data_IF_156997806253
#
_entry.id   IF_156997806253
#
_cell.length_a   1.000
_cell.length_b   1.000
_cell.length_c   1.000
_cell.angle_alpha   90.00
_cell.angle_beta   90.00
_cell.angle_gamma   90.00
#
_symmetry.space_group_name_H-M   'P 1'
#
loop_
_entity.id
_entity.type
_entity.pdbx_description
1 polymer ?
#
# COMPACT_ATOMS: atom_id res chain seq x y z
N UNK A 1 -3.82 -18.95 -12.56
CA UNK A 1 -3.07 -17.99 -12.48
C UNK A 1 -3.58 -16.48 -12.06
N UNK A 2 -4.64 -16.19 -13.05
CA UNK A 2 -5.42 -14.80 -13.24
C UNK A 2 -6.01 -15.05 -12.09
N UNK A 3 -6.89 -15.55 -11.91
CA UNK A 3 -8.03 -15.71 -10.73
C UNK A 3 -6.86 -15.44 -9.12
N UNK A 4 -6.08 -16.26 -9.01
CA UNK A 4 -4.91 -15.54 -7.71
C UNK A 4 -4.47 -14.21 -7.81
N UNK A 5 -4.13 -13.93 -9.09
CA UNK A 5 -3.59 -12.18 -9.24
C UNK A 5 -4.94 -11.36 -8.95
N UNK A 6 -5.95 -11.97 -9.17
CA UNK A 6 -7.49 -10.88 -9.53
C UNK A 6 -7.63 -10.40 -7.34
N UNK A 7 -7.76 -11.60 -7.24
CA UNK A 7 -7.91 -11.90 -5.29
C UNK A 7 -6.76 -11.29 -4.48
N UNK A 8 -5.36 -11.46 -5.32
CA UNK A 8 -4.27 -10.36 -4.47
C UNK A 8 -4.65 -9.06 -4.67
N UNK A 9 -4.87 -8.57 -6.03
CA UNK A 9 -5.07 -7.26 -6.63
C UNK A 9 -6.60 -6.54 -5.72
N UNK A 10 -7.55 -7.61 -5.45
CA UNK A 10 -8.71 -6.68 -4.51
C UNK A 10 -8.51 -6.62 -3.44
N UNK A 11 -7.51 -7.61 -2.64
CA UNK A 11 -7.29 -7.63 -1.28
C UNK A 11 -6.36 -6.95 -0.80
N UNK A 12 -5.41 -6.28 -1.53
CA UNK A 12 -4.66 -4.73 -1.55
C UNK A 12 -5.37 -3.92 -1.65
N UNK A 13 -5.92 -3.82 -2.61
CA UNK A 13 -6.98 -2.82 -3.10
C UNK A 13 -7.66 -2.16 -1.91
N UNK A 14 -8.82 -2.99 -1.94
CA UNK A 14 -9.58 -2.79 -0.33
C UNK A 14 -8.56 -2.17 1.16
N UNK A 15 -7.34 -3.15 1.24
CA UNK A 15 -6.29 -2.63 2.32
C UNK A 15 -6.05 -1.54 1.83
N UNK A 16 -5.49 -0.95 0.95
CA UNK A 16 -4.90 0.82 1.18
C UNK A 16 -5.70 1.46 0.63
N UNK A 17 -7.51 0.88 0.10
CA UNK A 17 -8.20 2.14 0.26
C UNK A 17 -8.42 2.67 1.66
N UNK A 18 -8.73 2.03 2.16
CA UNK A 18 -9.17 2.03 3.99
C UNK A 18 -8.01 2.68 4.12
N UNK A 19 -6.62 2.81 4.28
CA UNK A 19 -5.41 2.88 4.92
C UNK A 19 -5.35 4.23 4.31
N UNK A 20 -5.05 4.47 3.12
CA UNK A 20 -4.90 5.56 2.86
C UNK A 20 -5.90 6.65 3.21
N UNK A 21 -7.25 6.04 3.07
CA UNK A 21 -8.16 6.95 2.99
C UNK A 21 -8.45 7.95 4.52
N UNK A 22 -7.91 6.90 5.33
CA UNK A 22 -8.33 7.23 6.76
C UNK A 22 -6.71 8.22 7.44
N UNK A 23 -5.61 8.11 6.44
CA UNK A 23 -4.21 8.83 6.59
C UNK A 23 -4.96 10.30 6.04
N UNK A 24 -5.68 10.33 5.19
CA UNK A 24 -6.18 11.57 4.59
C UNK A 24 -6.78 12.30 5.24
N UNK A 25 -7.97 12.12 6.15
CA UNK A 25 -9.22 12.34 6.38
C UNK A 25 -8.49 13.03 7.78
N UNK A 26 -7.98 11.75 9.02
CA UNK A 26 -7.86 11.81 9.72
C UNK A 26 -6.65 12.38 10.41
N UNK A 27 -6.88 13.00 11.94
CA UNK A 27 -5.68 13.67 12.49
C UNK A 27 -4.64 12.74 13.06
N UNK A 28 -3.67 12.56 13.38
CA UNK A 28 -2.27 11.93 13.79
C UNK A 28 -2.92 11.44 15.43
N UNK A 29 -4.07 12.68 16.18
CA UNK A 29 -4.17 12.02 17.23
C UNK A 29 -5.20 11.28 17.44
N UNK A 30 -6.21 11.16 16.08
CA UNK A 30 -7.23 10.27 16.02
C UNK A 30 -6.72 9.32 15.36
N UNK A 31 -5.60 9.10 14.56
CA UNK A 31 -5.23 7.62 14.00
C UNK A 31 -4.73 7.26 15.15
N UNK A 32 -4.01 7.81 16.39
CA UNK A 32 -3.24 7.36 17.09
C UNK A 32 -4.82 6.83 18.86
N UNK A 33 -5.86 7.57 18.63
CA UNK A 33 -6.79 6.68 19.36
C UNK A 33 -7.65 5.45 19.11
N UNK A 34 -7.09 5.64 17.43
CA UNK A 34 -7.69 4.07 17.15
C UNK A 34 -6.70 3.03 16.81
N UNK A 35 -5.53 2.86 16.53
CA UNK A 35 -4.68 2.24 16.48
C UNK A 35 -3.98 2.32 17.96
N UNK A 36 -3.84 2.95 18.87
CA UNK A 36 -2.77 2.77 19.85
C UNK A 36 -1.66 2.96 19.59
N UNK A 37 -1.06 1.91 20.42
CA UNK A 37 0.23 1.68 20.48
C UNK A 37 1.23 1.36 18.95
N UNK A 38 0.65 1.13 18.16
CA UNK A 38 0.19 0.40 16.90
C UNK A 38 0.78 1.38 15.85
N UNK A 39 -0.03 2.53 16.26
CA UNK A 39 0.11 4.04 15.12
C UNK A 39 1.12 5.03 15.89
N UNK A 40 1.91 5.08 16.72
CA UNK A 40 2.65 5.57 17.29
C UNK A 40 3.66 6.12 16.67
N UNK A 41 4.14 5.54 15.29
CA UNK A 41 4.73 5.80 14.07
C UNK A 41 4.22 7.08 13.28
N UNK A 42 3.20 7.19 13.59
CA UNK A 42 2.69 8.26 12.67
C UNK A 42 3.62 9.66 13.27
N UNK A 43 3.99 9.42 14.32
CA UNK A 43 4.90 10.94 15.14
C UNK A 43 6.18 11.02 14.48
N UNK A 44 6.45 9.96 13.38
CA UNK A 44 8.17 9.98 13.15
C UNK A 44 7.97 11.10 11.35
N UNK A 45 6.56 11.06 11.33
CA UNK A 45 6.22 11.59 9.73
C UNK A 45 5.42 12.86 10.26
N UNK A 46 5.50 13.43 9.05
CA UNK A 46 5.17 15.64 9.24
C UNK A 46 3.21 14.66 8.38
N UNK A 47 2.77 15.76 8.98
CA UNK A 47 1.26 15.99 8.59
C UNK A 47 1.16 15.65 7.13
N UNK A 48 1.99 16.98 6.34
CA UNK A 48 1.62 16.86 5.04
C UNK A 48 2.57 15.49 4.57
N UNK A 49 3.37 14.84 5.00
CA UNK A 49 3.85 13.78 4.33
C UNK A 49 3.03 12.55 4.59
N UNK A 50 2.56 12.36 5.48
CA UNK A 50 1.01 11.34 6.21
C UNK A 50 0.32 11.43 5.30
N UNK A 51 -0.07 12.70 4.68
CA UNK A 51 -1.77 12.68 4.12
C UNK A 51 -0.96 12.54 2.52
N UNK A 52 0.19 12.99 2.60
CA UNK A 52 0.79 12.56 0.80
C UNK A 52 0.53 10.56 0.90
N UNK A 53 0.63 10.51 1.55
CA UNK A 53 1.49 8.69 1.61
C UNK A 53 -0.37 7.99 1.58
N UNK A 54 -1.06 8.74 2.37
CA UNK A 54 -2.90 8.31 1.94
C UNK A 54 -2.66 8.43 0.56
N UNK A 55 -2.55 9.50 -0.01
CA UNK A 55 -3.13 10.18 -1.05
C UNK A 55 -2.35 8.59 -2.29
N UNK A 56 -1.31 8.74 -2.09
CA UNK A 56 -0.57 7.79 -2.84
C UNK A 56 -1.23 6.39 -2.57
N UNK A 57 -1.91 5.71 -1.37
CA UNK A 57 -2.49 4.56 -1.53
C UNK A 57 -3.12 4.60 -2.12
N UNK A 58 -4.02 5.38 -1.90
CA UNK A 58 -5.85 5.83 -2.59
C UNK A 58 -5.35 5.56 -4.11
N UNK A 59 -4.55 6.16 -4.55
CA UNK A 59 -4.10 5.94 -6.19
C UNK A 59 -3.89 4.59 -6.40
N UNK A 60 -3.10 4.45 -5.75
CA UNK A 60 -2.67 2.92 -5.94
C UNK A 60 -3.51 1.66 -5.74
N UNK A 61 -4.34 1.60 -4.99
CA UNK A 61 -5.70 1.29 -4.72
C UNK A 61 -6.66 1.09 -6.48
N UNK A 62 -7.01 2.54 -6.35
CA UNK A 62 -7.40 2.20 -7.86
C UNK A 62 -6.93 1.67 -8.49
N UNK A 63 -5.57 2.14 -8.85
CA UNK A 63 -4.70 1.42 -10.03
C UNK A 63 -4.72 0.20 -10.16
N UNK A 64 -4.75 -0.82 -9.11
CA UNK A 64 -4.87 -1.91 -9.17
C UNK A 64 -6.44 -2.84 -10.10
N UNK A 65 -6.65 -1.94 -9.54
CA UNK A 65 -8.44 -2.50 -10.37
C UNK A 65 -8.60 -1.99 -11.64
N UNK A 66 -9.39 -1.11 -11.76
CA UNK A 66 -10.05 0.35 -12.44
C UNK A 66 -9.16 0.03 -14.09
N UNK A 67 -7.85 0.37 -14.21
CA UNK A 67 -7.03 0.49 -15.29
C UNK A 67 -7.58 -1.21 -16.27
N UNK A 68 -7.55 -2.34 -15.35
CA UNK A 68 -7.68 -3.85 -15.74
C UNK A 68 -8.94 -3.63 -15.91
N UNK A 69 -10.05 -3.31 -15.09
CA UNK A 69 -11.41 -3.58 -15.59
C UNK A 69 -11.44 -2.84 -16.43
N UNK A 70 -11.33 -1.55 -16.90
CA UNK A 70 -11.96 -0.79 -17.58
C UNK A 70 -11.28 -0.94 -19.81
N UNK A 71 -9.65 -2.15 -19.48
CA UNK A 71 -9.01 -2.03 -20.27
C UNK A 71 -8.51 -0.58 -20.58
N UNK A 72 -8.65 0.82 -20.03
CA UNK A 72 -7.81 1.82 -20.31
C UNK A 72 -6.73 1.73 -19.54
N UNK A 73 -5.44 2.05 -20.07
CA UNK A 73 -4.03 2.45 -19.77
C UNK A 73 -3.45 0.74 -18.71
N UNK A 74 -4.14 -0.28 -18.90
CA UNK A 74 -3.74 -1.52 -18.04
C UNK A 74 -2.64 -1.55 -17.52
N UNK A 75 -1.60 -1.20 -18.00
CA UNK A 75 -0.08 -1.39 -17.52
C UNK A 75 -0.18 -0.57 -16.22
N UNK A 76 -1.09 0.54 -15.70
CA UNK A 76 -0.72 0.97 -14.43
C UNK A 76 -0.93 -0.04 -13.21
N UNK A 77 -1.34 -1.14 -13.25
CA UNK A 77 -1.91 -2.05 -12.95
C UNK A 77 -0.37 -2.46 -11.91
N UNK A 78 0.63 -3.42 -12.71
CA UNK A 78 1.75 -3.45 -12.54
C UNK A 78 2.87 -2.20 -11.83
N UNK A 79 2.68 -0.89 -12.49
CA UNK A 79 3.26 0.02 -11.85
C UNK A 79 2.16 0.34 -10.12
N UNK A 80 1.28 0.66 -10.25
CA UNK A 80 0.39 0.23 -8.85
C UNK A 80 1.48 -0.45 -8.21
N UNK A 81 1.42 -1.82 -8.25
CA UNK A 81 1.60 -2.73 -7.38
C UNK A 81 2.72 -2.87 -7.36
N UNK A 82 3.79 -2.17 -8.00
CA UNK A 82 5.38 -1.54 -7.82
C UNK A 82 5.68 -0.53 -6.82
N UNK A 83 5.05 0.28 -6.81
CA UNK A 83 4.55 1.54 -6.20
C UNK A 83 4.39 0.68 -4.89
N UNK A 84 3.49 0.04 -4.30
CA UNK A 84 3.35 -0.74 -3.05
C UNK A 84 4.72 -1.25 -2.40
N UNK A 85 4.89 -2.37 -3.46
CA UNK A 85 6.54 -2.44 -3.18
C UNK A 85 7.27 -1.49 -2.35
N UNK A 86 7.53 -0.52 -2.89
CA UNK A 86 8.30 0.66 -2.63
C UNK A 86 7.89 1.53 -1.01
N UNK A 87 6.95 1.44 -1.32
CA UNK A 87 6.03 1.60 0.17
C UNK A 87 6.12 1.19 1.14
N UNK A 88 6.34 -0.22 0.90
CA UNK A 88 6.31 -1.33 2.01
C UNK A 88 7.75 -1.07 2.60
N UNK A 89 8.85 -1.47 1.59
CA UNK A 89 10.03 -1.12 1.81
C UNK A 89 10.30 0.41 3.14
N UNK A 90 9.76 0.95 2.46
CA UNK A 90 9.67 2.39 3.22
C UNK A 90 9.51 2.10 4.49
N UNK A 91 8.34 1.56 4.66
CA UNK A 91 7.80 1.65 6.10
C UNK A 91 8.40 0.00 6.86
N UNK A 92 8.93 -0.99 5.96
CA UNK A 92 9.72 -1.80 7.02
C UNK A 92 10.81 -1.01 7.74
N UNK A 93 11.83 0.14 7.07
CA UNK A 93 12.81 1.01 7.42
C UNK A 93 12.46 1.59 8.31
N UNK A 94 11.38 2.28 8.27
CA UNK A 94 10.73 3.03 9.39
C UNK A 94 10.60 2.35 10.42
N UNK A 95 10.13 1.21 10.81
CA UNK A 95 9.93 0.34 12.01
C UNK A 95 11.01 0.02 12.29
N UNK A 96 12.30 -0.47 11.22
CA UNK A 96 13.01 -0.80 11.99
C UNK A 96 13.86 0.14 12.81
N UNK A 97 14.19 1.52 12.10
CA UNK A 97 14.73 2.20 12.93
C UNK A 97 13.82 2.92 14.67
N UNK A 98 12.67 2.67 14.27
CA UNK A 98 11.97 2.99 15.55
C UNK A 98 11.92 1.70 16.43
N UNK A 99 12.51 0.80 16.25
CA UNK A 99 12.27 -0.56 16.99
C UNK A 99 11.23 -1.15 17.38
N UNK A 100 10.07 -0.88 16.23
CA UNK A 100 8.59 -1.23 16.92
C UNK A 100 8.45 -2.72 17.01
N UNK A 101 9.57 -3.78 16.76
CA UNK A 101 9.70 -5.11 16.69
C UNK A 101 9.22 -5.87 15.43
N UNK A 102 9.26 -7.07 15.67
CA UNK A 102 8.87 -8.16 14.29
C UNK A 102 7.61 -8.18 13.29
N UNK A 103 6.79 -7.87 14.85
CA UNK A 103 4.98 -8.00 14.36
C UNK A 103 4.90 -6.94 12.89
N UNK A 104 5.16 -5.19 12.70
CA UNK A 104 4.89 -4.65 11.69
C UNK A 104 5.83 -4.92 10.84
N UNK A 105 7.26 -5.56 10.92
CA UNK A 105 7.78 -5.32 9.71
C UNK A 105 7.60 -7.02 9.19
N UNK A 106 7.27 -8.01 9.79
CA UNK A 106 6.15 -9.39 8.92
C UNK A 106 4.72 -9.07 8.44
N UNK A 107 4.35 -7.55 9.04
CA UNK A 107 2.91 -7.58 8.16
C UNK A 107 3.25 -7.13 6.96
N UNK A 108 4.34 -5.97 6.88
CA UNK A 108 4.72 -5.12 5.88
C UNK A 108 5.14 -6.00 4.53
N UNK A 109 6.28 -7.55 4.95
CA UNK A 109 7.07 -8.50 4.63
C UNK A 109 5.90 -8.88 3.61
N UNK A 110 4.71 -9.16 4.33
CA UNK A 110 3.50 -10.17 3.56
C UNK A 110 3.44 -9.59 2.33
N UNK A 111 2.91 -8.31 2.61
CA UNK A 111 2.15 -7.28 2.06
C UNK A 111 3.20 -7.06 0.83
N UNK A 112 4.71 -6.75 0.95
CA UNK A 112 5.54 -6.45 -0.01
C UNK A 112 5.62 -7.30 -0.91
N UNK A 113 5.47 -8.82 -0.55
CA UNK A 113 5.77 -10.41 -1.18
C UNK A 113 4.30 -10.20 -1.98
N UNK A 114 3.15 -10.12 -1.14
CA UNK A 114 1.68 -10.02 -2.43
C UNK A 114 2.00 -8.56 -3.50
N UNK A 115 2.39 -7.66 -3.68
CA UNK A 115 2.58 -6.77 -4.67
C UNK A 115 3.57 -6.82 -5.15
N UNK A 116 4.67 -7.74 -5.09
CA UNK A 116 5.92 -7.87 -5.91
C UNK A 116 5.11 -8.67 -6.75
N UNK A 117 4.47 -9.91 -6.05
CA UNK A 117 3.86 -11.05 -6.84
C UNK A 117 3.16 -10.68 -7.68
N UNK A 118 2.29 -9.80 -7.70
CA UNK A 118 0.96 -8.93 -8.41
C UNK A 118 2.43 -8.25 -9.74
N UNK A 119 2.78 -7.67 -9.19
CA UNK A 119 4.14 -6.77 -10.27
C UNK A 119 4.24 -7.70 -11.53
N UNK A 120 4.85 -8.95 -11.18
CA UNK A 120 5.87 -9.84 -11.62
C UNK A 120 4.38 -10.64 -12.95
N UNK A 121 3.14 -10.81 -11.64
CA UNK A 121 1.87 -11.33 -12.45
C UNK A 121 1.38 -10.60 -13.78
N UNK A 122 1.69 -9.48 -13.19
CA UNK A 122 0.85 -8.41 -14.36
C UNK A 122 1.68 -7.88 -15.02
N UNK A 123 3.23 -8.02 -15.19
CA UNK A 123 4.11 -7.49 -16.14
C UNK A 123 3.83 -7.59 -17.50
N UNK A 124 2.98 -8.49 -18.08
CA UNK A 124 2.52 -8.60 -19.31
C UNK A 124 1.79 -7.52 -19.68
N UNK A 125 1.26 -6.85 -18.62
CA UNK A 125 0.22 -5.35 -19.37
C UNK A 125 1.27 -4.32 -19.90
N UNK A 126 2.43 -4.28 -19.42
CA UNK A 126 2.92 -3.31 -20.04
C UNK A 126 3.29 -3.09 -21.36
N UNK A 127 2.88 -2.34 -22.38
CA UNK A 127 3.66 -2.47 -23.65
C UNK A 127 4.95 -2.19 -24.37
N UNK A 128 5.61 -3.47 -24.83
CA UNK A 128 7.01 -3.60 -24.74
C UNK A 128 7.49 -3.55 -26.16
#
# INVERSE_FOLDING_TARGET
>A
MNITLWILQGFLAVLFLVFGYMRVIKSKDELKEMGGEKMKWVDDISDSNLKLIGILEVLAAIGLILPQLTGILPWLVPLAAFGLVLTMIGAMKLHLRRGDGLKPLVMNLILLLMAAFTTYGRFDLIPV
#
